data_IF_761049085655
#
_entry.id   IF_761049085655
#
_cell.length_a   1.000
_cell.length_b   1.000
_cell.length_c   1.000
_cell.angle_alpha   90.00
_cell.angle_beta   90.00
_cell.angle_gamma   90.00
#
_symmetry.space_group_name_H-M   'P 1'
#
loop_
_entity.id
_entity.type
_entity.pdbx_description
1 polymer ?
#
# COMPACT_ATOMS: atom_id res chain seq x y z
N UNK A 1 -4.64 0.42 -5.22
CA UNK A 1 -5.16 1.24 -6.43
C UNK A 1 -6.00 2.90 -5.98
N UNK A 2 -7.34 3.32 -5.91
CA UNK A 2 -7.58 4.48 -5.59
C UNK A 2 -6.49 5.71 -5.01
N UNK A 3 -5.75 5.47 -3.87
CA UNK A 3 -5.19 5.74 -3.58
C UNK A 3 -3.62 6.25 -4.04
N UNK A 4 -3.56 5.29 -5.03
CA UNK A 4 -2.00 5.18 -5.76
C UNK A 4 -2.58 6.29 -6.88
N UNK A 5 -3.98 5.76 -7.80
CA UNK A 5 -4.80 6.98 -8.48
C UNK A 5 -4.50 8.06 -8.16
N UNK A 6 -4.56 8.54 -7.38
CA UNK A 6 -5.09 10.09 -6.97
C UNK A 6 -3.65 10.58 -6.65
N UNK A 7 -2.41 9.76 -5.92
CA UNK A 7 -1.19 9.98 -5.89
C UNK A 7 -0.86 10.52 -7.19
N UNK A 8 -0.38 9.48 -7.99
CA UNK A 8 -0.40 9.86 -9.80
C UNK A 8 -1.08 10.82 -10.83
N UNK A 9 -2.50 11.41 -10.03
CA UNK A 9 -3.08 12.28 -11.03
C UNK A 9 -2.43 13.75 -10.49
N UNK A 10 -1.55 14.39 -10.03
CA UNK A 10 -0.69 15.61 -10.23
C UNK A 10 -1.75 16.70 -9.48
N UNK A 11 -2.87 16.17 -8.58
CA UNK A 11 -3.18 17.01 -7.63
C UNK A 11 -2.73 17.19 -6.46
N UNK A 12 -1.94 16.08 -6.16
CA UNK A 12 -0.88 16.29 -4.85
C UNK A 12 0.14 16.93 -4.93
N UNK A 13 0.15 17.93 -6.35
CA UNK A 13 1.99 18.04 -7.04
C UNK A 13 2.85 16.84 -6.56
N UNK A 14 4.15 17.46 -6.82
CA UNK A 14 4.97 16.28 -6.60
C UNK A 14 4.67 15.49 -5.40
N UNK A 15 4.71 14.23 -5.87
CA UNK A 15 4.95 13.45 -4.55
C UNK A 15 6.58 13.35 -3.63
N UNK A 16 6.68 13.92 -2.25
CA UNK A 16 8.49 13.75 -1.80
C UNK A 16 8.28 12.49 -0.50
N UNK A 17 7.26 12.01 -0.18
CA UNK A 17 7.14 11.41 0.81
C UNK A 17 6.01 10.40 0.83
N UNK A 18 6.24 8.76 1.41
CA UNK A 18 5.19 7.79 1.46
C UNK A 18 5.59 6.93 2.55
N UNK A 19 4.23 7.12 3.28
CA UNK A 19 4.64 6.24 5.03
C UNK A 19 3.66 5.17 4.73
N UNK A 20 4.11 3.56 4.67
CA UNK A 20 3.30 2.65 4.55
C UNK A 20 3.43 1.57 5.61
N UNK A 21 2.53 1.59 6.41
CA UNK A 21 2.16 0.43 7.57
C UNK A 21 0.75 -0.64 7.03
N UNK A 22 0.94 -1.23 5.80
CA UNK A 22 -0.13 -2.10 5.11
C UNK A 22 0.48 -3.42 5.05
N UNK A 23 1.36 -3.86 4.24
CA UNK A 23 2.21 -4.63 3.88
C UNK A 23 3.35 -5.75 4.30
N UNK A 24 3.78 -6.58 4.99
CA UNK A 24 5.21 -7.15 5.01
C UNK A 24 6.12 -7.10 3.71
N UNK A 25 7.43 -6.81 3.82
CA UNK A 25 8.30 -7.18 3.01
C UNK A 25 8.07 -6.07 1.67
N UNK A 26 8.44 -7.04 0.56
CA UNK A 26 8.32 -6.64 -0.95
C UNK A 26 7.08 -6.13 -1.34
N UNK A 27 5.57 -6.92 -0.66
CA UNK A 27 4.73 -6.30 -0.67
C UNK A 27 4.35 -4.62 -0.64
N UNK A 28 4.91 -4.04 0.72
CA UNK A 28 4.78 -2.93 1.49
C UNK A 28 5.95 -2.11 0.41
N UNK A 29 7.35 -2.52 0.15
CA UNK A 29 7.76 -1.64 -0.45
C UNK A 29 7.43 -1.62 -2.23
N UNK A 30 6.93 -2.62 -2.87
CA UNK A 30 5.86 -2.26 -4.36
C UNK A 30 5.07 -0.83 -3.65
N UNK A 31 4.24 -0.72 -3.02
CA UNK A 31 3.47 0.18 -2.68
C UNK A 31 3.85 1.23 -2.22
N UNK A 32 5.25 1.49 -1.47
CA UNK A 32 5.92 2.74 -0.88
C UNK A 32 6.44 3.23 -2.01
N UNK A 33 6.71 2.21 -3.05
CA UNK A 33 7.04 2.78 -4.86
C UNK A 33 6.43 3.33 -5.45
N UNK A 34 4.80 2.46 -6.10
CA UNK A 34 4.42 3.08 -6.34
C UNK A 34 3.94 4.35 -5.97
N UNK A 35 3.18 4.63 -4.82
CA UNK A 35 3.27 6.21 -4.18
C UNK A 35 4.04 6.96 -4.64
N UNK A 36 5.32 6.65 -4.05
CA UNK A 36 6.57 7.87 -4.55
C UNK A 36 7.19 7.71 -6.21
N UNK A 37 6.20 6.91 -6.96
CA UNK A 37 6.40 7.20 -8.58
C UNK A 37 7.79 6.74 -8.90
N UNK A 38 8.50 5.70 -7.64
CA UNK A 38 9.82 5.41 -8.06
C UNK A 38 10.05 3.88 -8.64
N UNK A 39 10.91 4.14 -9.61
CA UNK A 39 10.79 3.03 -10.85
C UNK A 39 12.39 2.18 -10.07
N UNK A 40 13.34 2.35 -10.66
CA UNK A 40 14.92 1.95 -10.19
C UNK A 40 15.86 3.04 -9.87
N UNK A 41 15.82 3.86 -8.88
CA UNK A 41 16.42 4.92 -8.39
C UNK A 41 17.00 4.53 -7.29
N UNK A 42 18.18 4.54 -7.06
CA UNK A 42 18.86 4.46 -5.63
C UNK A 42 18.01 4.54 -4.35
N UNK A 43 18.32 4.13 -3.32
CA UNK A 43 18.16 4.56 -2.05
C UNK A 43 19.10 4.21 -1.26
N UNK A 44 19.29 5.82 0.05
CA UNK A 44 20.00 5.35 1.24
C UNK A 44 18.78 4.48 2.21
N UNK A 45 18.91 3.15 2.82
CA UNK A 45 18.11 2.46 3.50
C UNK A 45 18.69 2.50 4.82
N UNK A 46 18.12 2.73 5.96
CA UNK A 46 18.28 3.00 7.46
C UNK A 46 16.90 2.51 7.82
N UNK A 47 17.39 1.33 8.81
CA UNK A 47 16.19 0.31 9.55
C UNK A 47 16.81 -0.50 10.68
N UNK A 48 15.46 -0.20 11.56
CA UNK A 48 15.47 -0.93 12.79
C UNK A 48 14.71 -2.20 13.16
N UNK A 49 14.65 -2.71 14.04
CA UNK A 49 13.05 -3.62 14.26
C UNK A 49 13.31 -3.49 15.79
N UNK A 50 11.99 -3.60 16.18
CA UNK A 50 11.57 -3.51 17.88
C UNK A 50 10.92 -4.74 18.55
N UNK A 51 10.68 -5.30 19.22
CA UNK A 51 10.22 -6.07 19.66
C UNK A 51 9.03 -5.43 21.19
N UNK A 52 7.90 -6.25 20.71
CA UNK A 52 6.77 -5.43 21.55
C UNK A 52 5.74 -6.44 22.24
N UNK A 53 4.92 -6.98 23.10
CA UNK A 53 4.08 -7.15 23.16
C UNK A 53 3.01 -6.74 22.73
N UNK A 54 2.18 -7.80 22.61
CA UNK A 54 0.79 -7.64 22.13
C UNK A 54 -0.16 -8.50 22.38
N UNK A 55 -1.50 -8.54 22.49
CA UNK A 55 -3.00 -9.50 22.57
C UNK A 55 -2.74 -10.45 20.93
N UNK A 56 -3.27 -11.49 21.17
CA UNK A 56 -2.91 -12.06 19.70
C UNK A 56 -4.37 -11.92 19.30
N UNK A 57 -4.02 -11.47 17.80
CA UNK A 57 -5.44 -11.43 16.90
C UNK A 57 -6.06 -12.28 16.43
N UNK A 58 -6.77 -12.02 15.56
CA UNK A 58 -7.47 -13.05 14.18
C UNK A 58 -6.65 -13.92 13.61
N UNK A 59 -6.46 -15.12 13.35
CA UNK A 59 -5.52 -15.70 12.54
C UNK A 59 -6.70 -16.25 11.16
N UNK A 60 -5.77 -16.69 9.80
CA UNK A 60 -6.87 -17.52 9.03
C UNK A 60 -7.53 -18.62 9.82
N UNK A 61 -7.60 -18.88 10.79
CA UNK A 61 -8.89 -19.75 11.41
C UNK A 61 -9.57 -19.01 11.94
N UNK A 62 -9.62 -17.76 12.08
CA UNK A 62 -10.70 -16.71 12.78
C UNK A 62 -9.84 -15.76 14.22
N UNK A 63 -10.64 -15.95 15.04
CA UNK A 63 -10.57 -15.43 16.64
C UNK A 63 -9.52 -16.30 17.55
N UNK A 64 -8.77 -16.15 18.22
CA UNK A 64 -7.52 -16.94 19.02
C UNK A 64 -9.06 -17.50 19.93
N UNK A 65 -8.94 -18.55 20.78
CA UNK A 65 -9.84 -19.31 21.40
C UNK A 65 -9.88 -18.75 22.90
N UNK A 66 -8.54 -18.20 23.39
CA UNK A 66 -8.34 -17.23 24.69
C UNK A 66 -7.72 -16.14 24.19
N UNK A 67 -7.51 -15.31 25.35
CA UNK A 67 -6.43 -13.58 25.28
C UNK A 67 -5.10 -14.37 25.67
N UNK A 68 -4.28 -14.02 24.68
CA UNK A 68 -2.55 -14.82 24.86
C UNK A 68 -2.22 -13.30 24.55
N UNK A 69 -1.10 -12.89 25.39
CA UNK A 69 -0.11 -12.02 25.02
C UNK A 69 1.45 -12.51 24.19
N UNK A 70 1.04 -11.75 22.81
CA UNK A 70 2.62 -12.66 22.11
C UNK A 70 3.31 -11.46 21.90
N UNK A 71 4.85 -11.89 21.39
CA UNK A 71 5.96 -10.70 21.01
C UNK A 71 5.36 -10.64 19.21
N UNK A 72 5.45 -9.76 19.19
CA UNK A 72 5.31 -8.83 18.25
C UNK A 72 6.83 -8.21 17.91
N UNK A 73 7.42 -8.57 16.32
CA UNK A 73 8.52 -7.82 15.65
C UNK A 73 8.02 -6.70 14.28
N UNK A 74 8.34 -5.57 15.06
CA UNK A 74 7.36 -4.61 14.04
C UNK A 74 9.34 -3.93 13.94
N UNK A 75 9.12 -3.88 11.80
CA UNK A 75 10.51 -3.50 11.13
C UNK A 75 10.13 -1.47 10.90
N UNK A 76 10.98 -0.55 11.55
CA UNK A 76 11.01 0.58 10.78
C UNK A 76 11.91 1.21 9.64
N UNK A 77 11.62 1.03 8.61
CA UNK A 77 12.96 1.61 7.43
C UNK A 77 12.54 2.88 6.58
N UNK A 78 13.49 3.71 6.66
CA UNK A 78 13.65 4.52 5.60
C UNK A 78 14.55 4.63 4.63
N UNK A 79 13.58 4.68 3.18
CA UNK A 79 14.55 4.39 2.12
C UNK A 79 14.63 5.99 1.18
N UNK A 80 15.43 6.49 1.44
CA UNK A 80 15.98 8.05 0.93
C UNK A 80 16.39 7.75 -0.71
N UNK A 81 15.95 7.91 -1.15
CA UNK A 81 16.60 8.47 -2.57
C UNK A 81 16.26 9.64 -3.21
N UNK A 82 16.86 10.43 -2.34
CA UNK A 82 17.35 11.49 -2.47
C UNK A 82 16.85 13.00 -2.39
N UNK A 83 15.80 13.15 -3.20
CA UNK A 83 14.86 14.04 -3.59
C UNK A 83 13.37 13.17 -2.90
N UNK A 84 12.97 11.96 -2.45
CA UNK A 84 11.43 11.60 -1.83
C UNK A 84 11.86 10.60 -1.28
N UNK A 85 11.26 10.30 0.42
CA UNK A 85 11.36 9.61 1.21
C UNK A 85 10.03 8.61 1.74
N UNK A 86 10.95 7.03 1.29
CA UNK A 86 9.66 6.41 2.15
C UNK A 86 10.06 5.93 3.37
N UNK A 87 8.91 5.34 3.90
CA UNK A 87 8.85 5.21 5.56
C UNK A 87 8.00 3.53 5.33
N UNK A 88 9.35 2.41 5.71
CA UNK A 88 8.38 1.44 5.84
C UNK A 88 8.31 1.27 7.36
N UNK A 89 6.43 0.80 7.67
CA UNK A 89 6.80 0.90 9.52
C UNK A 89 5.75 -0.52 9.39
N UNK A 90 5.99 -1.98 9.70
CA UNK A 90 5.02 -2.90 9.48
C UNK A 90 5.39 -3.90 10.49
N UNK A 91 4.30 -4.46 11.19
CA UNK A 91 4.87 -5.79 11.64
C UNK A 91 3.58 -7.03 11.27
N UNK A 92 4.27 -7.92 11.43
CA UNK A 92 3.07 -9.44 10.77
C UNK A 92 2.01 -9.33 11.70
N UNK A 93 2.05 -8.91 13.08
CA UNK A 93 0.55 -9.39 13.90
C UNK A 93 -0.65 -8.29 13.36
N UNK A 94 -0.47 -6.87 12.46
CA UNK A 94 -0.98 -6.08 12.50
C UNK A 94 -2.17 -6.47 11.24
N UNK A 95 -1.85 -7.76 11.03
CA UNK A 95 -2.79 -8.37 10.06
C UNK A 95 -4.45 -8.80 10.65
N UNK A 96 -5.09 -8.61 10.44
CA UNK A 96 -6.43 -8.85 10.95
C UNK A 96 -7.10 -8.83 12.31
N UNK A 97 -5.97 -7.56 12.97
CA UNK A 97 -5.55 -7.66 14.03
C UNK A 97 -6.66 -6.47 14.08
N UNK A 98 -7.54 -6.31 15.22
CA UNK A 98 -8.32 -5.48 15.73
C UNK A 98 -8.12 -4.46 16.37
N UNK A 99 -6.76 -4.24 17.10
CA UNK A 99 -6.18 -3.42 18.29
C UNK A 99 -4.67 -3.16 17.49
N UNK A 100 -5.23 -3.07 15.97
CA UNK A 100 -3.81 -2.15 15.29
C UNK A 100 -4.64 -2.17 13.97
N UNK A 101 -4.59 -0.86 13.38
CA UNK A 101 -5.02 -0.59 11.94
C UNK A 101 -4.03 -0.59 11.14
N UNK A 102 -4.15 -0.63 9.75
CA UNK A 102 -3.12 -0.71 8.86
C UNK A 102 -2.88 1.30 8.89
N UNK A 103 -1.83 1.57 8.02
CA UNK A 103 -2.29 3.30 7.90
C UNK A 103 -1.00 3.42 6.57
N UNK A 104 -1.61 4.58 6.36
CA UNK A 104 -0.96 5.21 5.15
C UNK A 104 -0.68 6.40 4.91
N UNK A 105 0.04 7.16 4.76
CA UNK A 105 0.39 8.55 4.39
C UNK A 105 1.05 8.96 3.43
N UNK A 106 0.56 9.73 2.06
CA UNK A 106 1.21 9.67 1.13
C UNK A 106 1.41 11.73 1.45
N UNK A 107 2.62 12.15 0.49
CA UNK A 107 2.56 13.77 0.84
C UNK A 107 2.87 14.36 -0.38
N UNK A 108 2.64 15.09 -0.92
CA UNK A 108 2.79 15.98 -2.26
C UNK A 108 3.16 17.19 -1.86
N UNK A 109 3.46 18.44 -2.70
CA UNK A 109 3.57 19.50 -2.46
C UNK A 109 2.14 20.58 -2.62
N UNK A 110 1.24 19.68 -2.64
CA UNK A 110 -0.12 19.99 -2.91
C UNK A 110 -1.02 19.73 -1.99
N UNK A 111 -0.47 18.68 -1.04
CA UNK A 111 -1.70 17.84 -0.62
C UNK A 111 -0.79 16.69 0.30
N UNK A 112 -1.80 15.70 0.75
CA UNK A 112 -1.44 14.61 1.43
C UNK A 112 -3.01 14.08 1.28
N UNK A 113 -2.43 12.44 1.52
CA UNK A 113 -3.31 10.98 1.79
C UNK A 113 -3.11 10.92 3.40
N UNK A 114 -3.97 11.04 3.92
CA UNK A 114 -4.14 9.93 5.25
C UNK A 114 -4.94 9.25 5.21
N UNK A 115 -4.64 8.03 5.34
CA UNK A 115 -5.34 6.84 5.25
C UNK A 115 -6.82 7.13 4.04
N UNK A 116 -8.20 7.18 4.94
CA UNK A 116 -9.44 7.11 4.17
C UNK A 116 -9.47 8.65 3.71
N UNK A 117 -8.50 9.74 4.07
CA UNK A 117 -8.76 11.09 3.85
C UNK A 117 -7.89 11.54 2.85
N UNK A 118 -7.83 12.42 1.75
CA UNK A 118 -7.16 13.55 0.99
C UNK A 118 -7.50 14.91 1.24
N UNK A 119 -6.58 15.70 1.38
CA UNK A 119 -6.17 17.05 1.45
C UNK A 119 -5.60 17.71 0.55
N UNK A 120 -6.26 18.46 -0.57
CA UNK A 120 -5.46 19.36 -1.42
C UNK A 120 -5.68 20.45 -1.66
N UNK A 121 -4.87 21.27 -2.37
CA UNK A 121 -5.65 22.85 -2.90
C UNK A 121 -5.27 22.58 -4.68
N UNK A 122 -7.06 22.67 -4.72
CA UNK A 122 -7.45 23.30 -5.87
C UNK A 122 -6.76 23.96 -6.86
N UNK A 123 -6.48 25.35 -6.27
CA UNK A 123 -6.28 26.54 -6.49
C UNK A 123 -5.43 26.91 -5.80
N UNK A 124 -4.32 28.19 -5.46
CA UNK A 124 -3.59 28.77 -4.50
C UNK A 124 -4.63 29.32 -3.49
N UNK A 125 -5.98 29.18 -3.15
CA UNK A 125 -6.79 29.86 -2.35
C UNK A 125 -7.85 28.40 -1.78
N UNK A 126 -8.27 27.86 -2.67
CA UNK A 126 -9.26 26.54 -1.90
C UNK A 126 -8.66 25.57 -1.84
N UNK A 127 -8.51 25.37 -0.41
CA UNK A 127 -8.43 23.75 0.20
C UNK A 127 -9.13 23.10 -0.25
N UNK A 128 -9.13 21.64 -0.17
CA UNK A 128 -10.04 20.67 -0.28
C UNK A 128 -9.95 19.57 0.92
N UNK A 129 -10.95 19.17 1.63
CA UNK A 129 -11.11 17.75 2.15
C UNK A 129 -11.73 17.01 1.55
N UNK A 130 -11.56 15.72 1.14
CA UNK A 130 -12.55 14.72 0.90
C UNK A 130 -12.23 13.38 1.14
N UNK A 131 -13.00 12.23 1.21
CA UNK A 131 -13.02 11.18 1.36
C UNK A 131 -12.66 9.70 0.54
N UNK A 132 -11.89 9.13 0.44
CA UNK A 132 -12.38 8.00 -0.67
C UNK A 132 -13.40 6.95 0.41
N UNK A 133 -14.44 6.98 -0.24
CA UNK A 133 -15.65 6.56 0.12
C UNK A 133 -15.92 4.80 -0.55
N UNK A 134 -15.99 4.16 0.11
CA UNK A 134 -15.86 2.21 -0.22
C UNK A 134 -17.71 2.77 -0.84
N UNK A 135 -17.99 2.29 -1.68
CA UNK A 135 -18.99 1.30 -2.55
C UNK A 135 -19.53 0.27 -2.36
N UNK A 136 -20.11 -0.29 -1.83
CA UNK A 136 -21.19 -1.64 -2.20
C UNK A 136 -22.51 -1.47 -2.24
N UNK A 137 -23.13 -2.65 -2.79
CA UNK A 137 -24.05 -1.96 -2.87
C UNK A 137 -25.05 -3.47 -2.27
N UNK A 138 -26.32 -4.21 -2.09
CA UNK A 138 -27.05 -4.50 -1.27
C UNK A 138 -27.02 -4.08 0.01
N UNK A 139 -27.00 -3.05 0.42
CA UNK A 139 -27.63 -2.41 1.37
C UNK A 139 -28.78 -1.54 1.68
N UNK A 140 -29.50 -1.50 2.72
CA UNK A 140 -30.66 -0.62 2.87
C UNK A 140 -31.97 -1.11 1.80
N UNK A 141 -32.46 -0.20 1.03
CA UNK A 141 -33.36 -0.44 0.03
C UNK A 141 -32.56 -0.80 -1.22
N UNK A 142 -31.35 -1.04 -1.33
CA UNK A 142 -31.07 -1.49 -2.58
C UNK A 142 -30.73 -3.13 -2.84
N UNK A 143 -31.91 -3.28 -3.73
CA UNK A 143 -32.74 -4.76 -3.57
C UNK A 143 -31.25 -5.33 -4.58
N UNK A 144 -30.13 -5.20 -4.83
CA UNK A 144 -28.79 -5.59 -5.99
C UNK A 144 -27.84 -6.51 -4.62
N UNK A 145 -27.70 -7.29 -5.35
CA UNK A 145 -27.30 -8.46 -4.11
C UNK A 145 -25.61 -7.46 -3.36
N UNK A 146 -25.57 -8.09 -2.26
CA UNK A 146 -24.20 -7.62 -1.82
C UNK A 146 -23.35 -7.65 -2.88
N UNK A 147 -22.35 -6.43 -2.78
CA UNK A 147 -20.72 -7.06 -3.77
C UNK A 147 -20.08 -5.40 -3.52
N UNK A 148 -18.83 -5.42 -4.09
CA UNK A 148 -18.05 -4.26 -3.71
C UNK A 148 -18.56 -3.55 -5.31
N UNK A 149 -18.82 -2.17 -5.33
CA UNK A 149 -18.40 -1.66 -6.45
C UNK A 149 -17.33 -1.03 -6.65
N UNK A 150 -16.47 -0.31 -5.95
CA UNK A 150 -14.85 0.12 -6.09
C UNK A 150 -15.52 1.35 -5.06
N UNK A 151 -14.19 2.37 -5.35
CA UNK A 151 -13.89 3.58 -4.34
C UNK A 151 -14.62 4.66 -5.22
N UNK A 152 -15.05 5.75 -4.62
CA UNK A 152 -15.07 7.07 -5.33
C UNK A 152 -14.28 8.53 -4.05
N UNK A 153 -14.16 9.34 -4.21
CA UNK A 153 -13.07 10.38 -4.50
C UNK A 153 -13.87 11.63 -4.62
N UNK A 154 -14.98 12.53 -3.70
CA UNK A 154 -15.47 13.31 -3.84
C UNK A 154 -16.17 13.91 -5.13
N UNK A 155 -17.09 12.54 -4.90
CA UNK A 155 -18.47 11.86 -6.12
C UNK A 155 -17.45 11.60 -7.27
N UNK A 156 -16.24 11.22 -7.14
CA UNK A 156 -15.58 10.69 -8.61
C UNK A 156 -15.36 9.28 -8.71
N UNK A 157 -15.53 8.49 -9.11
CA UNK A 157 -14.74 6.92 -9.48
C UNK A 157 -13.51 6.52 -9.42
N UNK A 158 -12.44 6.15 -8.37
CA UNK A 158 -11.20 6.50 -8.64
C UNK A 158 -10.66 4.91 -8.64
N UNK A 159 -11.31 3.91 -8.64
CA UNK A 159 -11.74 2.49 -8.79
C UNK A 159 -12.82 2.22 -8.64
N UNK A 160 -13.17 1.30 -9.98
CA UNK A 160 -14.60 0.54 -10.34
C UNK A 160 -13.92 -1.16 -9.95
N UNK A 161 -14.65 -1.76 -8.96
CA UNK A 161 -14.51 -3.68 -9.24
C UNK A 161 -14.70 -4.04 -10.05
N UNK A 162 -13.62 -4.64 -11.20
CA UNK A 162 -14.27 -4.98 -12.78
C UNK A 162 -14.93 -6.53 -12.36
N UNK A 163 -14.74 -7.33 -11.67
CA UNK A 163 -15.60 -8.49 -11.24
C UNK A 163 -16.99 -7.88 -10.23
N UNK A 164 -17.78 -7.40 -10.65
CA UNK A 164 -19.34 -6.89 -9.77
C UNK A 164 -20.23 -7.86 -10.80
N UNK A 165 -20.89 -8.52 -10.35
CA UNK A 165 -21.66 -8.16 -8.63
C UNK A 165 -21.05 -9.18 -7.76
N UNK A 166 -19.44 -10.22 -7.99
CA UNK A 166 -19.08 -11.17 -7.57
C UNK A 166 -18.51 -10.93 -6.20
N UNK A 167 -19.20 -11.60 -5.16
CA UNK A 167 -18.54 -11.31 -3.85
C UNK A 167 -17.86 -11.77 -3.33
N UNK A 168 -16.67 -10.91 -3.84
CA UNK A 168 -14.69 -11.09 -3.49
C UNK A 168 -14.93 -10.21 -2.62
N UNK A 169 -13.74 -10.07 -1.31
CA UNK A 169 -13.41 -9.75 -0.82
C UNK A 169 -12.36 -9.12 -1.72
N UNK A 170 -11.41 -7.88 -0.95
CA UNK A 170 -10.50 -6.84 -1.56
C UNK A 170 -9.35 -7.66 -2.06
N UNK A 171 -8.77 -8.68 -1.18
CA UNK A 171 -7.75 -9.80 -1.54
C UNK A 171 -8.53 -10.64 -2.93
N UNK A 172 -9.39 -11.20 -2.74
CA UNK A 172 -9.66 -12.03 -3.66
C UNK A 172 -10.08 -10.92 -5.03
N UNK A 173 -10.48 -10.03 -5.13
CA UNK A 173 -10.57 -8.80 -6.32
C UNK A 173 -9.06 -8.59 -6.64
N UNK A 174 -8.19 -8.70 -5.57
CA UNK A 174 -6.43 -8.41 -6.16
C UNK A 174 -5.97 -9.71 -7.01
N UNK A 175 -6.62 -10.74 -6.58
CA UNK A 175 -5.82 -11.99 -7.34
C UNK A 175 -6.93 -12.22 -8.36
N UNK A 176 -8.38 -12.09 -8.73
CA UNK A 176 -8.87 -11.94 -9.96
C UNK A 176 -8.28 -11.40 -10.85
N UNK A 177 -7.87 -9.80 -10.38
CA UNK A 177 -7.28 -8.82 -10.97
C UNK A 177 -5.47 -9.42 -11.80
N UNK A 178 -4.94 -10.36 -10.93
CA UNK A 178 -3.76 -10.70 -11.49
C UNK A 178 -4.12 -11.32 -12.40
N UNK A 179 -5.03 -12.42 -12.15
CA UNK A 179 -5.32 -13.78 -13.18
C UNK A 179 -5.83 -13.09 -14.37
N UNK A 180 -6.48 -12.07 -14.28
CA UNK A 180 -7.14 -11.36 -15.68
C UNK A 180 -6.10 -10.60 -16.12
N UNK A 181 -5.06 -10.11 -15.80
CA UNK A 181 -3.77 -9.52 -16.47
C UNK A 181 -2.93 -10.51 -16.87
N UNK A 182 -2.87 -11.58 -16.07
CA UNK A 182 -1.99 -12.53 -16.82
C UNK A 182 -2.45 -13.06 -18.22
N UNK A 183 -3.72 -13.29 -18.47
CA UNK A 183 -4.84 -13.96 -19.46
C UNK A 183 -4.54 -12.49 -20.17
N UNK A 184 -4.46 -11.79 -19.91
CA UNK A 184 -4.33 -10.14 -21.08
C UNK A 184 -2.84 -10.47 -21.53
N UNK A 185 -1.64 -10.79 -20.53
CA UNK A 185 -0.52 -11.04 -21.30
C UNK A 185 -0.12 -11.68 -22.21
N UNK A 186 -0.36 -12.90 -21.21
CA UNK A 186 -0.04 -14.33 -22.61
C UNK A 186 -1.04 -14.24 -23.71
N UNK A 187 -1.96 -13.29 -23.76
CA UNK A 187 -2.53 -13.01 -25.35
C UNK A 187 -1.76 -11.72 -25.98
N UNK A 188 -0.67 -11.39 -25.70
CA UNK A 188 -0.17 -9.92 -26.21
C UNK A 188 -0.06 -8.45 -25.77
N UNK A 189 -1.23 -8.86 -24.59
CA UNK A 189 -1.38 -7.72 -23.88
C UNK A 189 0.07 -7.12 -22.99
N UNK A 190 0.02 -5.96 -22.60
CA UNK A 190 1.17 -5.14 -22.13
C UNK A 190 1.47 -6.06 -20.65
N UNK A 191 2.57 -5.89 -20.39
CA UNK A 191 2.87 -6.17 -18.87
C UNK A 191 2.38 -4.93 -17.99
N UNK A 192 2.23 -5.63 -16.34
CA UNK A 192 1.18 -5.13 -15.35
C UNK A 192 1.91 -5.48 -14.26
N UNK A 193 3.39 -6.06 -14.21
CA UNK A 193 3.79 -6.41 -12.74
C UNK A 193 5.51 -7.10 -13.34
N UNK A 194 6.10 -6.27 -13.98
CA UNK A 194 7.52 -7.57 -14.39
C UNK A 194 7.94 -8.08 -13.73
N UNK A 195 8.87 -8.39 -14.19
CA UNK A 195 10.08 -9.33 -13.60
C UNK A 195 10.96 -8.60 -12.83
N UNK A 196 11.39 -7.63 -13.80
CA UNK A 196 12.34 -6.13 -13.53
C UNK A 196 11.42 -5.40 -11.91
N UNK A 197 10.03 -5.32 -12.32
CA UNK A 197 10.35 -4.51 -10.97
C UNK A 197 9.54 -5.36 -9.39
N UNK A 198 9.40 -6.96 -9.73
CA UNK A 198 9.65 -7.23 -8.80
C UNK A 198 10.78 -8.00 -8.14
N UNK A 199 12.04 -7.74 -9.02
CA UNK A 199 13.55 -8.45 -8.18
C UNK A 199 13.62 -6.58 -7.66
N UNK A 200 12.93 -5.99 -8.10
CA UNK A 200 13.56 -4.38 -7.43
C UNK A 200 13.02 -4.36 -6.36
N UNK A 201 11.73 -4.72 -6.30
CA UNK A 201 10.97 -4.76 -4.70
C UNK A 201 11.41 -5.77 -3.50
N UNK A 202 11.94 -6.65 -4.36
CA UNK A 202 12.67 -7.76 -3.33
C UNK A 202 13.79 -7.67 -2.83
N UNK A 203 14.83 -7.11 -3.90
CA UNK A 203 16.38 -6.14 -3.48
C UNK A 203 16.52 -5.06 -2.66
N UNK A 204 15.23 -4.60 -2.81
CA UNK A 204 14.87 -3.18 -1.38
C UNK A 204 14.30 -3.49 -0.42
N UNK A 205 13.86 -4.50 -0.32
CA UNK A 205 13.26 -5.64 1.00
C UNK A 205 14.62 -6.81 1.32
N UNK A 206 15.38 -6.99 0.79
CA UNK A 206 16.34 -7.93 1.69
C UNK A 206 17.92 -7.01 1.74
N UNK A 207 17.77 -5.56 1.39
CA UNK A 207 18.43 -4.67 1.48
C UNK A 207 17.83 -4.21 3.03
N UNK A 208 16.55 -3.95 3.16
CA UNK A 208 16.32 -3.40 4.66
C UNK A 208 16.38 -4.51 5.71
N UNK A 209 16.22 -5.84 5.18
CA UNK A 209 16.72 -6.88 5.91
C UNK A 209 17.88 -6.76 6.79
N UNK A 210 18.88 -6.20 5.94
CA UNK A 210 20.51 -6.62 5.98
C UNK A 210 20.24 -5.34 6.73
N UNK A 211 19.92 -4.15 6.86
CA UNK A 211 19.92 -3.32 7.66
C UNK A 211 19.75 -3.01 8.77
N UNK A 212 18.54 -3.25 8.87
CA UNK A 212 18.15 -4.07 10.36
C UNK A 212 19.05 -4.78 10.98
N UNK A 213 19.82 -5.69 10.32
CA UNK A 213 20.69 -6.71 11.20
C UNK A 213 21.42 -6.48 11.34
N UNK A 214 22.58 -5.47 10.17
CA UNK A 214 23.80 -4.70 10.67
C UNK A 214 23.57 -3.29 11.79
N UNK A 215 22.51 -3.10 11.87
CA UNK A 215 22.37 -1.49 12.21
C UNK A 215 22.74 -0.40 11.69
N UNK A 216 23.64 -0.71 10.70
CA UNK A 216 24.40 0.66 9.79
C UNK A 216 23.19 0.65 8.52
N UNK A 217 23.94 2.15 7.62
CA UNK A 217 23.27 3.07 6.70
C UNK A 217 23.33 1.86 5.66
N UNK A 218 22.68 1.06 4.46
CA UNK A 218 23.04 0.57 3.49
C UNK A 218 22.77 1.46 1.92
N UNK A 219 23.42 1.35 1.06
CA UNK A 219 23.26 2.35 0.19
C UNK A 219 23.46 1.27 -1.44
N UNK A 220 21.59 1.35 -1.95
CA UNK A 220 21.70 0.56 -3.32
C UNK A 220 22.24 0.85 -4.41
N UNK A 221 22.73 -0.51 -5.08
CA UNK A 221 23.48 -0.03 -6.52
C UNK A 221 22.04 -0.23 -7.36
N UNK A 222 22.22 0.36 -8.64
CA UNK A 222 21.37 -0.11 -9.89
C UNK A 222 21.88 -1.47 -10.21
N UNK A 223 20.55 -1.98 -10.39
CA UNK A 223 21.01 -3.75 -10.90
C UNK A 223 20.79 -3.96 -11.92
N UNK A 224 21.07 -5.46 -12.93
CA UNK A 224 20.90 -5.39 -14.45
C UNK A 224 19.73 -5.81 -14.92
N UNK A 225 18.46 -5.58 -14.02
CA UNK A 225 17.36 -5.34 -14.67
C UNK A 225 16.80 -4.24 -14.54
N UNK A 226 17.58 -2.98 -14.32
CA UNK A 226 16.88 -1.68 -14.46
C UNK A 226 17.33 -0.69 -15.48
#
# INVERSE_FOLDING_TARGET
AARISLAQSGRLGRITQAQVSVAHSYHGINLLRRYLNVDFENATITARSFESPIVEGAGREGLPPEEKIVSSKQTLAFLDFGDRLGVFDFTSRQYRATIRASRTLVRGERGEISDSKARYLLDFRTPVEVEFLRRDAGKEDDLRPLHHEGITLGGEWMYRNPFAPGRLSDDEIAVATCLQKMDQYVNGGPDFYSLAEASQDHYLSLLMDQAVNSGEPLRTQTQIWA
#
